data_IF_656712466585
#
_entry.id   IF_656712466585
#
_cell.length_a   1.000
_cell.length_b   1.000
_cell.length_c   1.000
_cell.angle_alpha   90.00
_cell.angle_beta   90.00
_cell.angle_gamma   90.00
#
_symmetry.space_group_name_H-M   'P 1'
#
loop_
_entity.id
_entity.type
_entity.pdbx_description
1 polymer ?
#
# COMPACT_ATOMS: atom_id res chain seq x y z
N UNK A 1 -12.84 6.27 8.74
CA UNK A 1 -11.42 5.47 8.11
C UNK A 1 -10.38 6.66 7.15
N UNK A 2 -9.55 6.46 7.42
CA UNK A 2 -8.52 7.47 6.85
C UNK A 2 -7.36 6.51 6.54
N UNK A 3 -6.61 7.61 5.39
CA UNK A 3 -5.08 6.98 4.94
C UNK A 3 -4.21 6.46 6.15
N UNK A 4 -4.05 7.78 6.91
CA UNK A 4 -3.06 7.25 8.30
C UNK A 4 -3.30 6.13 8.71
N UNK A 5 -4.63 5.91 9.27
CA UNK A 5 -5.78 4.35 9.77
C UNK A 5 -5.08 3.36 9.35
N UNK A 6 -5.30 3.15 7.97
CA UNK A 6 -5.50 1.94 6.86
C UNK A 6 -3.75 1.86 6.59
N UNK A 7 -2.98 2.32 6.80
CA UNK A 7 -1.19 3.01 6.37
C UNK A 7 -0.98 2.51 7.33
N UNK A 8 -1.32 2.39 8.79
CA UNK A 8 -0.68 2.02 9.94
C UNK A 8 -0.86 0.41 10.34
N UNK A 9 -2.21 0.03 9.50
CA UNK A 9 -2.42 -1.53 9.50
C UNK A 9 -1.69 -1.86 8.69
N UNK A 10 -1.22 -1.44 7.67
CA UNK A 10 -0.35 -2.17 6.35
C UNK A 10 0.53 -2.35 7.18
N UNK A 11 1.10 -1.31 7.68
CA UNK A 11 2.62 -0.82 8.21
C UNK A 11 2.73 -2.17 8.68
N UNK A 12 2.02 -1.96 9.61
CA UNK A 12 2.28 -3.42 10.60
C UNK A 12 1.93 -4.77 10.72
N UNK A 13 1.19 -4.63 9.39
CA UNK A 13 1.05 -6.27 8.34
C UNK A 13 2.65 -6.69 7.74
N UNK A 14 2.98 -5.20 7.41
CA UNK A 14 4.08 -6.06 6.37
C UNK A 14 4.95 -6.08 7.31
N UNK A 15 5.54 -5.40 8.84
CA UNK A 15 6.58 -5.33 9.31
C UNK A 15 6.47 -6.54 10.06
N UNK A 16 5.29 -6.89 10.77
CA UNK A 16 5.26 -8.49 11.38
C UNK A 16 4.95 -9.53 10.54
N UNK A 17 4.42 -9.67 9.61
CA UNK A 17 3.98 -10.75 8.18
C UNK A 17 2.96 -11.31 9.16
N UNK A 18 2.47 -10.65 9.70
CA UNK A 18 0.87 -11.14 9.96
C UNK A 18 -0.22 -10.16 9.65
N UNK A 19 -1.15 -11.19 9.17
CA UNK A 19 -2.06 -10.13 8.39
C UNK A 19 -3.25 -9.58 9.51
N UNK A 20 -2.78 -7.77 9.61
CA UNK A 20 -3.84 -7.04 10.24
C UNK A 20 -4.59 -6.04 9.24
N UNK A 21 -4.88 -6.26 8.12
CA UNK A 21 -5.02 -5.78 6.92
C UNK A 21 -6.30 -5.92 6.41
N UNK A 22 -6.69 -7.32 6.51
CA UNK A 22 -7.78 -7.86 5.32
C UNK A 22 -9.26 -7.45 5.84
N UNK A 23 -9.51 -7.26 7.19
CA UNK A 23 -10.70 -6.95 7.46
C UNK A 23 -10.97 -5.78 6.93
N UNK A 24 -10.30 -4.47 7.02
CA UNK A 24 -10.60 -3.33 6.54
C UNK A 24 -10.32 -3.02 4.98
N UNK A 25 -10.25 -4.31 4.58
CA UNK A 25 -10.32 -4.30 2.50
C UNK A 25 -11.33 -5.39 2.49
N UNK A 26 -12.13 -4.41 1.04
CA UNK A 26 -13.22 -5.00 0.82
C UNK A 26 -13.31 -6.28 -0.48
N UNK A 27 -14.16 -7.23 -0.34
CA UNK A 27 -13.82 -8.85 -0.76
C UNK A 27 -13.41 -8.67 -2.39
N UNK A 28 -13.81 -7.28 -2.67
CA UNK A 28 -13.59 -7.58 -4.42
C UNK A 28 -12.81 -6.35 -4.57
N UNK A 29 -11.63 -5.86 -3.75
CA UNK A 29 -10.67 -4.81 -3.67
C UNK A 29 -9.39 -5.51 -5.11
N UNK A 30 -9.38 -4.57 -5.75
CA UNK A 30 -8.22 -4.96 -6.48
C UNK A 30 -6.85 -3.84 -6.66
N UNK A 31 -5.62 -4.21 -6.12
CA UNK A 31 -4.85 -3.32 -5.62
C UNK A 31 -4.00 -3.25 -7.09
N UNK A 32 -4.12 -1.71 -8.04
CA UNK A 32 -3.49 -1.92 -8.69
C UNK A 32 -1.82 -0.98 -8.70
N UNK A 33 -0.85 -1.94 -9.09
CA UNK A 33 0.31 -1.20 -9.19
C UNK A 33 0.88 -0.32 -10.63
N UNK A 34 0.54 0.93 -10.95
CA UNK A 34 0.77 1.53 -11.57
C UNK A 34 2.06 1.68 -12.25
N UNK A 35 2.56 2.05 -13.29
CA UNK A 35 3.89 2.87 -14.09
C UNK A 35 4.12 1.18 -15.12
N UNK A 36 5.55 1.56 -15.28
CA UNK A 36 5.90 0.61 -16.69
C UNK A 36 6.30 -1.12 -16.64
N UNK A 37 6.04 -1.77 -15.18
CA UNK A 37 5.72 -2.62 -14.75
C UNK A 37 4.45 -3.25 -14.02
N UNK A 38 3.46 -2.46 -14.84
CA UNK A 38 2.39 -2.06 -13.71
C UNK A 38 2.08 -3.74 -13.86
N UNK A 39 0.91 -3.96 -12.80
CA UNK A 39 0.54 -5.46 -12.36
C UNK A 39 -0.84 -4.95 -11.43
N UNK A 40 -1.42 -6.05 -11.41
CA UNK A 40 -2.93 -6.00 -10.53
C UNK A 40 -3.23 -7.07 -9.20
N UNK A 41 -3.27 -6.95 -7.99
CA UNK A 41 -3.55 -8.21 -7.29
C UNK A 41 -4.80 -7.97 -6.48
N UNK A 42 -5.25 -9.17 -6.29
CA UNK A 42 -6.34 -9.49 -5.90
C UNK A 42 -6.48 -9.44 -4.19
N UNK A 43 -7.25 -9.31 -3.98
CA UNK A 43 -7.32 -8.85 -1.88
C UNK A 43 -6.24 -9.80 -1.75
N UNK A 44 -7.08 -11.46 -1.60
CA UNK A 44 -6.19 -12.53 -1.08
C UNK A 44 -4.97 -12.59 -2.08
N UNK A 45 -4.71 -12.65 -2.98
CA UNK A 45 -3.55 -12.32 -3.44
C UNK A 45 -2.20 -11.15 -2.59
N UNK A 46 -2.82 -10.14 -2.61
CA UNK A 46 -2.37 -8.96 -1.79
C UNK A 46 -1.72 -9.00 -0.69
N UNK A 47 -2.71 -9.95 0.31
CA UNK A 47 -2.67 -10.59 1.43
C UNK A 47 -1.47 -11.45 1.93
N UNK A 48 -1.09 -12.32 1.17
CA UNK A 48 -0.22 -13.47 0.71
C UNK A 48 0.71 -12.70 0.47
N UNK A 49 1.04 -12.12 -0.32
CA UNK A 49 2.18 -11.03 -1.00
C UNK A 49 2.53 -10.68 0.70
N UNK A 50 1.91 -9.94 1.75
CA UNK A 50 1.97 -8.64 2.38
C UNK A 50 2.68 -9.64 3.33
N UNK A 51 2.27 -10.63 4.04
CA UNK A 51 2.71 -11.75 4.67
C UNK A 51 4.20 -12.86 4.46
N UNK A 52 4.53 -12.24 3.18
CA UNK A 52 5.57 -13.22 2.36
C UNK A 52 6.84 -12.33 2.70
N UNK A 53 7.39 -13.40 2.17
CA UNK A 53 9.18 -12.36 3.10
C UNK A 53 9.78 -11.49 1.76
N UNK A 54 8.72 -11.74 0.53
CA UNK A 54 9.20 -10.87 -0.71
C UNK A 54 8.57 -9.11 -0.97
N UNK A 55 7.74 -9.14 0.45
CA UNK A 55 6.82 -7.55 0.83
C UNK A 55 7.96 -6.52 1.27
N UNK A 56 8.10 -5.69 0.92
CA UNK A 56 8.59 -4.02 1.36
C UNK A 56 8.23 -3.82 2.88
N UNK A 57 8.86 -3.26 3.81
CA UNK A 57 8.18 -2.57 4.83
C UNK A 57 7.66 -1.11 4.46
N UNK A 58 7.05 -0.43 4.67
CA UNK A 58 6.60 0.79 4.49
C UNK A 58 6.61 2.09 5.85
N UNK A 59 6.95 3.22 5.37
CA UNK A 59 6.46 4.02 6.47
C UNK A 59 6.25 5.67 5.92
N UNK A 60 6.80 6.53 6.80
CA UNK A 60 6.95 7.82 6.36
C UNK A 60 5.30 8.50 5.56
N UNK A 61 4.65 7.79 6.14
CA UNK A 61 3.11 8.33 5.37
C UNK A 61 3.38 9.92 5.44
N UNK A 62 2.65 10.34 4.32
CA UNK A 62 1.90 11.95 3.96
C UNK A 62 0.93 12.04 3.52
N UNK A 63 -0.28 12.44 3.90
CA UNK A 63 -1.25 12.48 3.36
C UNK A 63 -1.59 13.82 2.88
N UNK A 64 -1.84 13.87 1.19
CA UNK A 64 -1.96 15.58 0.21
C UNK A 64 -3.06 15.75 0.46
N UNK A 65 -3.73 14.90 0.26
CA UNK A 65 -5.72 14.99 0.14
C UNK A 65 -6.17 14.10 0.83
N UNK A 66 -7.80 14.65 1.40
CA UNK A 66 -8.22 13.17 1.98
C UNK A 66 -9.61 13.83 2.34
N UNK A 67 -10.35 13.82 1.32
CA UNK A 67 -11.82 14.30 1.16
C UNK A 67 -13.29 13.21 0.53
N UNK A 68 -14.67 13.00 1.13
CA UNK A 68 -15.30 12.76 0.76
C UNK A 68 -14.89 10.73 0.30
N UNK A 69 -14.03 10.24 1.03
CA UNK A 69 -13.88 8.58 0.79
C UNK A 69 -12.89 8.64 0.28
N UNK A 70 -11.83 9.61 -0.07
CA UNK A 70 -10.73 9.56 -1.38
C UNK A 70 -10.02 9.76 -0.54
N UNK A 71 -8.18 9.83 -0.76
CA UNK A 71 -7.24 10.03 -0.18
C UNK A 71 -6.40 9.74 -0.94
N UNK A 72 -5.43 10.64 -1.35
CA UNK A 72 -4.29 10.60 -1.78
C UNK A 72 -2.77 11.16 -0.87
N UNK A 73 -2.17 10.40 -0.93
CA UNK A 73 -0.74 10.81 -0.35
C UNK A 73 0.55 10.05 -0.96
N UNK A 74 1.41 10.18 0.22
CA UNK A 74 2.95 9.36 -0.27
C UNK A 74 3.10 8.65 0.94
N UNK A 75 4.40 7.75 0.66
CA UNK A 75 5.02 7.08 1.54
C UNK A 75 6.21 6.24 1.36
N UNK A 76 7.23 5.74 1.81
CA UNK A 76 8.53 4.96 1.72
C UNK A 76 8.42 3.83 1.88
N UNK A 77 9.00 3.21 0.77
CA UNK A 77 8.87 1.46 0.99
C UNK A 77 10.22 1.48 1.06
N UNK A 78 10.96 -0.29 1.79
CA UNK A 78 12.50 -0.63 1.61
C UNK A 78 11.92 -1.92 1.79
N UNK A 79 12.41 -2.32 0.37
CA UNK A 79 12.59 -4.18 -0.52
C UNK A 79 13.50 -4.90 0.88
N UNK A 80 13.11 -6.36 0.63
CA UNK A 80 14.20 -7.17 1.64
C UNK A 80 15.07 -7.14 1.53
N UNK A 81 16.22 -6.15 0.19
CA UNK A 81 17.06 -6.31 -0.41
C UNK A 81 17.71 -5.14 0.13
N UNK A 82 17.05 -4.05 1.22
CA UNK A 82 17.26 -2.64 1.71
C UNK A 82 17.31 -1.39 0.51
N UNK A 83 16.55 -1.81 -0.72
CA UNK A 83 16.17 -1.03 -1.89
C UNK A 83 15.05 0.67 -1.42
N UNK A 84 15.75 1.71 -1.49
CA UNK A 84 14.11 2.41 -0.92
C UNK A 84 13.51 2.95 -2.57
N UNK A 85 12.00 3.05 -1.52
CA UNK A 85 11.26 3.18 -2.80
C UNK A 85 10.29 4.11 -2.67
N UNK A 86 10.28 5.24 -4.01
CA UNK A 86 8.84 6.72 -2.92
C UNK A 86 7.42 6.20 -4.03
N UNK A 87 6.42 5.93 -2.83
CA UNK A 87 5.54 5.55 -3.09
C UNK A 87 4.03 6.84 -3.32
N UNK A 88 3.15 6.94 -4.25
CA UNK A 88 2.29 7.71 -4.20
C UNK A 88 1.17 6.80 -4.39
N UNK A 89 0.45 6.96 -3.17
CA UNK A 89 -1.04 6.25 -3.46
C UNK A 89 -2.03 7.05 -3.81
N UNK A 90 -3.39 6.33 -4.31
CA UNK A 90 -4.81 7.25 -4.14
C UNK A 90 -5.53 5.51 -3.56
N UNK A 91 -6.10 5.91 -2.83
CA UNK A 91 -7.49 5.18 -1.85
C UNK A 91 -8.87 5.52 -1.97
N UNK A 92 -9.92 4.45 -1.90
CA UNK A 92 -11.04 5.09 -2.23
C UNK A 92 -11.23 4.69 -0.70
N UNK A 93 -12.13 4.92 -0.14
CA UNK A 93 -13.06 4.23 1.57
C UNK A 93 -14.81 4.02 1.12
N UNK A 94 -15.09 3.13 1.82
CA UNK A 94 -16.54 3.00 1.61
C UNK A 94 -16.90 2.04 2.97
N UNK A 95 -17.85 2.43 3.50
CA UNK A 95 -18.28 1.54 4.53
C UNK A 95 -17.24 1.06 5.42
N UNK A 96 -16.55 1.73 5.94
CA UNK A 96 -15.45 1.59 6.82
C UNK A 96 -14.21 0.67 6.13
N UNK A 97 -13.94 0.78 4.83
CA UNK A 97 -13.47 -0.65 3.76
C UNK A 97 -12.60 0.15 2.81
N UNK A 98 -11.61 -0.10 2.07
CA UNK A 98 -10.81 0.23 1.31
C UNK A 98 -11.12 -0.46 0.03
N UNK A 99 -12.34 0.14 -0.80
CA UNK A 99 -12.89 -0.52 -2.29
C UNK A 99 -12.02 -0.47 -3.60
N UNK A 100 -10.74 0.91 -3.82
CA UNK A 100 -9.81 1.19 -4.67
C UNK A 100 -8.97 1.35 -3.54
N UNK A 101 -7.21 0.95 -4.31
CA UNK A 101 -6.01 1.28 -3.58
C UNK A 101 -5.44 0.79 -5.47
N UNK A 102 -4.89 2.26 -6.05
CA UNK A 102 -3.61 2.69 -6.52
C UNK A 102 -2.16 3.14 -6.11
N UNK A 103 -1.33 2.58 -6.64
CA UNK A 103 -0.25 3.05 -6.41
C UNK A 103 0.73 2.93 -7.59
N UNK A 104 1.77 4.15 -7.20
CA UNK A 104 2.84 4.13 -8.58
C UNK A 104 3.98 4.69 -7.69
N UNK A 105 5.28 3.66 -8.10
CA UNK A 105 5.96 3.40 -7.52
C UNK A 105 7.42 4.14 -8.12
N UNK A 106 7.88 4.57 -7.36
CA UNK A 106 9.46 5.06 -8.03
C UNK A 106 10.82 4.44 -7.44
N UNK A 107 11.69 3.59 -8.24
CA UNK A 107 12.14 3.35 -7.50
C UNK A 107 13.98 4.37 -7.45
N UNK A 108 14.58 4.25 -6.65
CA UNK A 108 15.68 5.11 -6.28
C UNK A 108 16.62 4.59 -7.12
N UNK A 109 17.17 5.37 -8.43
CA UNK A 109 17.93 4.82 -9.00
C UNK A 109 19.72 5.27 -8.69
N UNK A 110 20.47 4.50 -8.11
CA UNK A 110 21.78 4.87 -7.70
C UNK A 110 22.59 5.35 -8.38
N UNK A 111 22.44 6.94 -8.92
CA UNK A 111 23.78 7.52 -9.84
C UNK A 111 24.87 7.10 -9.24
N UNK A 112 25.67 5.92 -9.08
CA UNK A 112 26.99 5.56 -9.41
C UNK A 112 27.68 6.27 -10.32
#
# INVERSE_FOLDING_TARGET
MDAKTILSFWEKTLSEKVDYISEHLADELVIDFLGNDSSSQTKDEHIAWCVSDESPTIGNVEVIFEENGISVGTHTAVTPEGEGRDIMFYGKFKNQKVIEWKVLVSVHQSNA
#
